data_IF_142838616842
#
_entry.id   IF_142838616842
#
_cell.length_a   1.000
_cell.length_b   1.000
_cell.length_c   1.000
_cell.angle_alpha   90.00
_cell.angle_beta   90.00
_cell.angle_gamma   90.00
#
_symmetry.space_group_name_H-M   'P 1'
#
loop_
_entity.id
_entity.type
_entity.pdbx_description
1 polymer ?
#
# COMPACT_ATOMS: atom_id res chain seq x y z
N UNK A 1 -23.08 -0.68 -14.88
CA UNK A 1 -23.19 0.13 -14.46
C UNK A 1 -21.60 0.71 -14.53
N UNK A 2 -20.62 1.52 -14.87
CA UNK A 2 -19.60 2.42 -14.67
C UNK A 2 -19.64 3.28 -13.59
N UNK A 3 -18.92 3.03 -12.82
CA UNK A 3 -18.56 4.34 -12.53
C UNK A 3 -18.16 5.42 -12.91
N UNK A 4 -18.28 6.88 -12.82
CA UNK A 4 -17.18 7.79 -13.41
C UNK A 4 -15.57 7.40 -13.05
N UNK A 5 -15.17 8.21 -14.60
CA UNK A 5 -13.72 8.22 -14.48
C UNK A 5 -13.07 9.57 -13.95
N UNK A 6 -14.29 10.64 -13.04
CA UNK A 6 -13.72 11.74 -13.37
C UNK A 6 -12.60 12.06 -12.14
N UNK A 7 -12.56 11.23 -11.07
CA UNK A 7 -11.63 11.21 -9.83
C UNK A 7 -10.04 11.05 -10.03
N UNK A 8 -9.72 10.18 -11.13
CA UNK A 8 -8.60 9.82 -11.56
C UNK A 8 -7.48 10.99 -12.23
N UNK A 9 -8.28 11.60 -13.06
CA UNK A 9 -7.75 12.93 -13.58
C UNK A 9 -7.63 14.66 -12.64
N UNK A 10 -8.35 14.32 -11.14
CA UNK A 10 -8.19 15.29 -10.78
C UNK A 10 -6.46 15.09 -9.73
N UNK A 11 -6.68 13.99 -8.77
CA UNK A 11 -5.93 12.94 -8.15
C UNK A 11 -4.45 12.65 -8.96
N UNK A 12 -4.32 12.94 -10.47
CA UNK A 12 -3.17 12.88 -11.21
C UNK A 12 -2.57 14.35 -11.41
N UNK A 13 -3.48 15.30 -11.63
CA UNK A 13 -3.00 16.87 -11.83
C UNK A 13 -2.37 17.28 -10.40
N UNK A 14 -3.21 16.95 -9.18
CA UNK A 14 -2.28 17.18 -7.90
C UNK A 14 -1.38 16.39 -7.98
N UNK A 15 -0.54 14.97 -8.35
CA UNK A 15 0.67 14.51 -8.09
C UNK A 15 1.26 15.43 -9.20
N UNK A 16 0.78 15.39 -10.85
CA UNK A 16 1.75 16.36 -11.29
C UNK A 16 2.33 17.58 -10.03
N UNK A 17 1.55 18.41 -10.10
CA UNK A 17 1.55 19.59 -9.64
C UNK A 17 2.40 19.81 -8.45
N UNK A 18 2.49 18.63 -7.30
CA UNK A 18 3.16 17.90 -6.04
C UNK A 18 4.66 18.21 -6.65
N UNK A 19 4.82 16.95 -7.76
CA UNK A 19 6.30 16.59 -8.64
C UNK A 19 7.03 18.00 -8.97
N UNK A 20 5.93 19.04 -9.62
CA UNK A 20 7.06 19.67 -10.39
C UNK A 20 7.36 20.62 -9.54
N UNK A 21 6.51 20.88 -7.92
CA UNK A 21 7.13 21.70 -7.01
C UNK A 21 8.59 21.05 -6.11
N UNK A 22 8.65 19.76 -5.93
CA UNK A 22 9.69 18.52 -5.42
C UNK A 22 10.63 18.75 -6.12
N UNK A 23 10.41 18.67 -7.80
CA UNK A 23 11.97 19.20 -8.39
C UNK A 23 12.59 20.34 -8.42
N UNK A 24 11.49 21.65 -8.02
CA UNK A 24 12.04 22.25 -7.97
C UNK A 24 12.87 22.83 -6.71
N UNK A 25 12.91 22.04 -5.88
CA UNK A 25 13.85 22.16 -4.62
C UNK A 25 15.08 21.76 -4.71
N UNK A 26 15.95 22.18 -3.81
CA UNK A 26 17.17 22.22 -3.58
C UNK A 26 17.57 20.66 -3.11
N UNK A 27 16.72 20.12 -2.30
CA UNK A 27 16.99 18.94 -1.67
C UNK A 27 15.14 18.28 -1.18
N UNK A 28 14.62 18.10 -2.34
CA UNK A 28 13.17 17.22 -1.87
C UNK A 28 13.10 16.18 -0.74
N UNK A 29 14.57 15.61 -1.07
CA UNK A 29 14.12 14.48 -0.32
C UNK A 29 14.23 15.06 1.66
N UNK A 30 15.42 15.64 1.77
CA UNK A 30 15.19 16.07 3.09
C UNK A 30 13.83 17.36 3.15
N UNK A 31 13.58 18.27 2.38
CA UNK A 31 12.16 18.87 3.10
C UNK A 31 10.93 18.20 2.91
N UNK A 32 10.50 16.61 1.98
CA UNK A 32 9.68 15.57 2.63
C UNK A 32 10.16 15.09 3.98
N UNK A 33 11.01 14.84 4.78
CA UNK A 33 11.32 14.13 6.19
C UNK A 33 11.14 15.15 6.60
N UNK A 34 11.57 16.20 6.47
CA UNK A 34 11.42 17.28 7.49
C UNK A 34 9.79 17.65 7.81
N UNK A 35 8.51 17.29 7.16
CA UNK A 35 7.34 17.76 6.88
C UNK A 35 6.79 16.76 7.90
N UNK A 36 7.58 15.18 7.33
CA UNK A 36 6.65 14.55 8.38
C UNK A 36 7.10 14.26 10.07
N UNK A 37 8.26 15.15 9.96
CA UNK A 37 9.11 14.80 11.20
C UNK A 37 8.30 16.02 12.08
N UNK A 38 8.24 17.34 11.57
CA UNK A 38 7.78 18.63 11.94
C UNK A 38 6.40 18.78 11.38
N UNK A 39 5.38 18.16 11.61
CA UNK A 39 4.20 18.43 10.66
C UNK A 39 3.34 20.25 11.52
N UNK A 40 3.77 20.72 10.36
CA UNK A 40 2.89 22.60 10.59
C UNK A 40 1.36 22.18 11.82
N UNK A 41 0.59 21.41 11.49
CA UNK A 41 -0.47 21.09 12.53
C UNK A 41 0.06 19.74 13.42
N UNK A 42 0.23 20.25 14.51
CA UNK A 42 0.87 19.87 15.50
C UNK A 42 -1.32 19.15 16.29
N UNK A 43 -0.93 17.64 15.85
CA UNK A 43 -2.21 17.19 16.29
C UNK A 43 -2.13 17.16 17.55
N UNK A 44 -2.91 17.97 18.00
CA UNK A 44 -3.45 18.05 19.92
C UNK A 44 -3.78 16.27 20.32
N UNK A 45 -3.11 15.98 21.26
CA UNK A 45 -3.70 14.85 22.03
C UNK A 45 -3.03 13.56 21.57
N UNK A 46 -2.43 12.90 21.44
CA UNK A 46 -1.47 11.16 21.45
C UNK A 46 0.01 12.05 22.28
N UNK A 47 0.27 10.96 23.29
CA UNK A 47 1.30 11.74 24.66
C UNK A 47 2.80 11.74 23.57
N UNK A 48 3.72 12.17 23.89
CA UNK A 48 5.33 12.30 23.52
C UNK A 48 5.44 11.76 22.60
N UNK A 49 6.00 12.18 21.36
CA UNK A 49 7.00 11.90 20.42
C UNK A 49 5.97 10.15 19.50
N UNK A 50 4.77 10.09 19.84
CA UNK A 50 4.76 9.37 18.10
C UNK A 50 4.51 10.10 17.01
N UNK A 51 5.31 9.69 16.11
CA UNK A 51 5.25 10.09 14.78
C UNK A 51 3.64 9.57 13.96
N UNK A 52 3.14 10.33 13.58
CA UNK A 52 1.76 10.08 12.75
C UNK A 52 2.29 10.81 11.50
N UNK A 53 1.97 9.31 10.68
CA UNK A 53 1.53 9.48 9.11
C UNK A 53 0.15 9.19 9.18
N UNK A 54 -0.29 10.16 7.67
CA UNK A 54 -1.49 10.27 7.43
C UNK A 54 -1.13 10.03 5.89
N UNK A 55 -2.52 10.54 5.10
CA UNK A 55 -2.65 10.36 3.09
C UNK A 55 -1.54 11.38 2.92
N UNK A 56 -1.50 12.61 3.35
CA UNK A 56 -0.97 13.70 2.99
C UNK A 56 0.67 13.60 3.09
N UNK A 57 1.43 12.53 4.16
CA UNK A 57 1.98 12.66 3.89
C UNK A 57 2.48 10.81 2.88
N UNK A 58 1.82 10.30 2.57
CA UNK A 58 1.95 9.46 1.98
C UNK A 58 1.79 9.67 0.24
N UNK A 59 1.18 10.70 0.20
CA UNK A 59 1.31 10.94 -1.31
C UNK A 59 2.77 11.71 -1.65
N UNK A 60 2.81 12.32 -0.46
CA UNK A 60 4.53 13.03 -0.38
C UNK A 60 5.70 12.02 -0.85
N UNK A 61 5.59 11.16 -0.08
CA UNK A 61 6.01 10.05 -0.14
C UNK A 61 6.19 9.24 -1.85
N UNK A 62 4.96 9.22 -2.28
CA UNK A 62 4.65 8.23 -3.15
C UNK A 62 5.62 9.66 -4.42
N UNK A 63 5.08 10.66 -4.60
CA UNK A 63 5.98 11.37 -5.63
C UNK A 63 7.54 11.45 -5.35
N UNK A 64 7.75 11.31 -4.26
CA UNK A 64 9.00 11.62 -3.82
C UNK A 64 10.05 10.18 -4.74
N UNK A 65 9.50 8.93 -4.23
CA UNK A 65 9.57 7.90 -4.80
C UNK A 65 10.23 7.61 -6.10
N UNK A 66 9.03 8.36 -6.99
CA UNK A 66 8.78 8.29 -8.53
C UNK A 66 9.54 9.42 -9.03
N UNK A 67 10.10 10.50 -8.63
CA UNK A 67 11.15 11.36 -9.29
C UNK A 67 12.23 11.17 -8.71
N UNK A 68 12.63 10.27 -7.67
CA UNK A 68 13.52 8.92 -7.54
C UNK A 68 14.99 10.43 -7.47
N UNK A 69 15.15 11.23 -6.22
CA UNK A 69 15.81 12.22 -6.19
C UNK A 69 17.31 11.41 -5.49
N UNK A 70 18.69 12.23 -5.60
CA UNK A 70 19.65 11.91 -4.93
C UNK A 70 19.85 11.79 -3.58
N UNK A 71 19.85 10.99 -2.96
CA UNK A 71 19.41 11.23 -1.31
C UNK A 71 21.36 11.50 -1.08
N UNK A 72 21.35 12.53 0.14
CA UNK A 72 22.22 12.51 0.74
C UNK A 72 22.63 11.82 1.88
N UNK A 73 23.71 11.32 2.65
CA UNK A 73 24.24 10.86 3.59
C UNK A 73 23.74 10.83 5.20
N UNK A 74 23.75 12.45 5.15
CA UNK A 74 22.75 12.91 6.54
C UNK A 74 21.19 12.53 6.58
N UNK A 75 20.63 12.85 5.28
CA UNK A 75 19.35 12.74 5.18
C UNK A 75 18.70 11.00 5.21
N UNK A 76 19.64 10.17 4.62
CA UNK A 76 19.45 8.72 4.71
C UNK A 76 19.74 8.53 6.45
N UNK A 77 20.47 8.96 7.01
CA UNK A 77 20.87 8.62 8.48
C UNK A 77 19.48 9.35 9.12
N UNK A 78 19.14 10.54 8.66
CA UNK A 78 17.42 11.18 9.68
C UNK A 78 16.20 10.30 9.39
N UNK A 79 16.27 9.73 7.69
CA UNK A 79 15.20 8.63 7.19
C UNK A 79 15.37 7.31 8.33
N UNK A 80 16.82 7.16 8.32
CA UNK A 80 16.73 5.83 9.07
C UNK A 80 15.97 5.96 10.27
N UNK A 81 16.47 6.82 11.09
CA UNK A 81 15.37 7.07 12.41
C UNK A 81 14.33 7.23 12.39
N UNK A 82 13.91 7.51 11.13
CA UNK A 82 11.95 7.89 11.19
C UNK A 82 11.63 6.41 11.06
N UNK A 83 12.15 5.78 10.10
CA UNK A 83 12.07 4.02 9.65
C UNK A 83 11.90 3.62 10.49
N UNK A 84 13.27 3.65 11.91
CA UNK A 84 12.69 3.04 13.12
C UNK A 84 11.76 3.20 14.35
N UNK A 85 11.27 4.39 14.09
CA UNK A 85 10.06 5.22 14.49
C UNK A 85 8.90 4.50 14.22
N UNK A 86 8.83 4.21 13.00
CA UNK A 86 7.40 4.33 12.47
C UNK A 86 7.52 2.76 12.33
N UNK A 87 8.21 1.47 12.28
CA UNK A 87 8.67 0.33 12.81
C UNK A 87 7.99 0.10 14.34
N UNK A 88 8.49 0.79 14.86
CA UNK A 88 7.93 0.71 16.79
C UNK A 88 6.47 0.78 16.68
N UNK A 89 6.20 2.08 16.21
CA UNK A 89 4.78 1.83 15.86
C UNK A 89 3.69 1.25 15.21
N UNK A 90 4.10 0.48 14.28
CA UNK A 90 3.61 -0.19 13.93
C UNK A 90 3.33 -1.91 14.46
N UNK A 91 4.22 -2.07 15.78
CA UNK A 91 4.14 -3.06 16.76
C UNK A 91 2.55 -2.46 17.96
N UNK A 92 2.71 -1.09 18.00
CA UNK A 92 1.50 -0.37 19.01
C UNK A 92 0.24 0.03 18.53
N UNK A 93 0.25 -0.44 17.13
CA UNK A 93 -1.05 0.19 16.32
C UNK A 93 -1.65 -0.94 15.49
N UNK A 94 -1.79 -2.61 16.05
CA UNK A 94 -1.84 -3.54 15.40
C UNK A 94 -1.23 -3.85 13.95
N UNK A 95 -0.31 -2.72 13.11
CA UNK A 95 0.15 -3.01 11.70
C UNK A 95 -0.83 -2.39 10.95
N UNK A 96 -1.13 -1.40 11.40
CA UNK A 96 -1.75 -0.32 10.74
C UNK A 96 -1.45 -0.09 9.38
N UNK A 97 -2.50 -0.04 8.45
CA UNK A 97 -1.47 -0.50 7.02
C UNK A 97 -1.03 0.95 6.39
N UNK A 98 -1.74 2.35 6.84
CA UNK A 98 -1.16 3.17 6.52
C UNK A 98 0.06 3.50 6.98
N UNK A 99 0.79 3.24 8.27
CA UNK A 99 1.82 3.45 8.88
C UNK A 99 3.07 2.50 8.15
N UNK A 100 3.15 1.22 7.96
CA UNK A 100 3.39 0.35 7.26
C UNK A 100 3.61 1.05 5.95
N UNK A 101 2.97 1.25 5.10
CA UNK A 101 2.77 1.70 3.71
C UNK A 101 3.96 3.08 3.74
N UNK A 102 3.92 3.63 4.80
CA UNK A 102 5.02 5.06 4.88
C UNK A 102 6.31 4.51 5.31
N UNK A 103 6.07 3.44 6.05
CA UNK A 103 7.58 2.86 5.96
C UNK A 103 8.20 1.78 5.20
N UNK A 104 7.47 1.12 4.14
CA UNK A 104 8.07 0.75 3.37
C UNK A 104 8.57 1.80 2.00
N UNK A 105 7.78 3.34 1.86
CA UNK A 105 8.05 3.73 1.19
C UNK A 105 9.44 4.48 1.35
N UNK A 106 9.78 4.94 2.81
CA UNK A 106 10.89 5.22 3.32
C UNK A 106 11.99 4.46 2.93
N UNK A 107 11.68 2.82 2.91
CA UNK A 107 12.94 1.78 2.51
C UNK A 107 13.43 2.11 1.66
N UNK A 108 12.13 2.57 0.47
CA UNK A 108 12.09 2.08 -0.95
C UNK A 108 13.28 3.44 -1.39
N UNK A 109 12.47 4.72 -0.73
CA UNK A 109 13.12 6.22 -1.17
C UNK A 109 15.27 6.12 -0.89
N UNK A 110 14.77 5.96 0.01
CA UNK A 110 16.13 6.46 0.91
C UNK A 110 17.18 5.18 1.10
N UNK A 111 16.55 3.85 0.44
CA UNK A 111 17.60 2.75 0.11
C UNK A 111 18.02 1.94 1.31
N UNK A 112 16.92 1.58 2.27
CA UNK A 112 17.46 1.20 3.71
C UNK A 112 17.01 -0.02 3.60
N UNK A 113 16.62 -1.18 3.14
CA UNK A 113 15.98 -2.34 2.93
C UNK A 113 17.46 -2.89 3.38
N UNK A 114 18.70 -2.87 3.18
CA UNK A 114 19.79 -3.75 3.82
C UNK A 114 20.01 -3.99 5.42
N UNK A 115 19.39 -2.84 6.00
CA UNK A 115 19.31 -2.53 7.18
C UNK A 115 18.33 -3.50 8.15
N UNK A 116 17.31 -3.80 7.53
CA UNK A 116 16.47 -4.93 7.91
C UNK A 116 16.00 -6.48 7.61
N UNK A 117 15.82 -6.77 8.58
CA UNK A 117 15.21 -8.50 7.73
C UNK A 117 14.66 -8.51 6.64
N UNK A 118 14.98 -9.03 5.63
CA UNK A 118 14.06 -9.20 4.21
C UNK A 118 12.86 -9.64 4.78
N UNK A 119 12.80 -11.10 5.16
CA UNK A 119 11.37 -11.85 5.41
C UNK A 119 10.43 -10.87 6.05
N UNK A 120 10.46 -10.01 6.91
CA UNK A 120 9.61 -9.36 7.80
C UNK A 120 9.61 -8.12 7.08
N UNK A 121 10.11 -7.62 6.29
CA UNK A 121 9.60 -6.49 5.19
C UNK A 121 8.85 -6.90 3.96
N UNK A 122 9.02 -8.40 3.49
CA UNK A 122 8.20 -8.76 2.34
C UNK A 122 6.81 -9.40 3.56
N UNK A 123 7.02 -10.09 4.41
CA UNK A 123 5.62 -10.24 4.73
C UNK A 123 4.48 -8.59 5.34
N UNK A 124 5.23 -7.26 5.23
CA UNK A 124 4.92 -6.31 5.77
C UNK A 124 3.60 -5.69 4.26
N UNK A 125 4.25 -6.46 3.19
CA UNK A 125 3.32 -6.55 1.44
C UNK A 125 1.74 -6.88 1.77
N UNK A 126 1.57 -7.94 2.81
CA UNK A 126 0.46 -8.45 2.96
C UNK A 126 -0.58 -7.38 3.42
N UNK A 127 -0.62 -6.58 3.85
CA UNK A 127 -1.37 -5.55 4.89
C UNK A 127 -1.30 -4.08 4.28
N UNK A 128 -0.52 -3.98 2.38
CA UNK A 128 -0.22 -3.11 2.15
C UNK A 128 -0.37 -3.32 0.92
N UNK A 129 -0.99 -4.80 0.29
CA UNK A 129 -1.25 -5.35 -0.93
C UNK A 129 -2.30 -4.51 -1.37
N UNK A 130 -3.72 -3.94 -0.69
CA UNK A 130 -4.68 -2.93 -1.19
C UNK A 130 -4.38 -1.86 -1.67
N UNK A 131 -3.39 -1.48 -1.43
CA UNK A 131 -2.70 0.13 -2.18
C UNK A 131 -2.57 -0.20 -3.54
N UNK A 132 -2.78 1.31 -4.36
CA UNK A 132 -2.18 0.73 -6.21
C UNK A 132 -0.72 0.83 -5.93
N UNK A 133 0.09 1.34 -5.22
CA UNK A 133 1.25 1.47 -5.22
C UNK A 133 2.13 0.63 -4.61
N UNK A 134 1.87 -0.66 -4.34
CA UNK A 134 1.89 -1.67 -3.59
C UNK A 134 2.79 -2.50 -4.68
N UNK A 135 2.47 -2.44 -5.77
CA UNK A 135 3.23 -3.61 -7.10
C UNK A 135 4.03 -2.78 -7.43
N UNK A 136 4.56 -1.28 -7.84
CA UNK A 136 5.84 -0.71 -7.72
C UNK A 136 6.53 -0.77 -6.46
N UNK A 137 6.44 -0.56 -5.37
CA UNK A 137 6.62 -0.36 -3.61
C UNK A 137 7.94 -2.08 -4.34
N UNK A 138 6.75 -3.23 -4.48
CA UNK A 138 7.38 -4.67 -4.57
C UNK A 138 8.51 -4.66 -5.23
N UNK A 139 8.54 -3.96 -6.60
CA UNK A 139 9.34 -4.47 -7.28
C UNK A 139 10.86 -3.51 -7.34
N UNK A 140 10.33 -2.34 -6.86
CA UNK A 140 11.18 -1.34 -6.25
C UNK A 140 12.07 -1.51 -4.66
N UNK A 141 11.71 -2.43 -4.31
CA UNK A 141 12.30 -2.98 -2.64
C UNK A 141 12.96 -4.33 -3.26
N UNK A 142 12.70 -4.88 -4.33
CA UNK A 142 13.77 -5.94 -5.21
C UNK A 142 13.11 -7.03 -4.55
N UNK A 143 12.13 -7.25 -4.53
CA UNK A 143 11.12 -8.43 -3.96
C UNK A 143 10.13 -8.76 -5.54
N UNK A 144 10.92 -8.61 -6.50
CA UNK A 144 10.37 -8.97 -7.75
C UNK A 144 10.29 -10.65 -7.89
N UNK A 145 11.41 -11.69 -7.61
CA UNK A 145 11.91 -12.71 -7.31
C UNK A 145 11.06 -13.47 -6.60
N UNK A 146 10.52 -12.53 -5.76
CA UNK A 146 9.19 -13.70 -4.31
C UNK A 146 8.12 -13.54 -5.21
N UNK A 147 7.96 -12.89 -6.17
CA UNK A 147 6.35 -12.79 -6.45
C UNK A 147 6.05 -14.09 -6.22
N UNK A 148 5.88 -14.84 -6.78
CA UNK A 148 4.85 -16.14 -6.90
C UNK A 148 4.88 -17.19 -5.34
N UNK A 149 5.81 -16.55 -4.55
CA UNK A 149 5.53 -16.95 -3.03
C UNK A 149 4.49 -16.35 -1.93
N UNK A 150 4.63 -14.52 -2.95
CA UNK A 150 3.97 -13.54 -2.32
C UNK A 150 2.25 -13.98 -2.80
N UNK A 151 2.21 -14.09 -4.02
CA UNK A 151 0.90 -14.32 -4.36
C UNK A 151 0.29 -15.87 -4.06
N UNK A 152 0.95 -16.69 -3.51
CA UNK A 152 0.22 -17.74 -2.81
C UNK A 152 0.15 -17.79 -1.50
N UNK A 153 0.69 -16.34 -0.81
CA UNK A 153 0.16 -16.19 0.50
C UNK A 153 -0.86 -15.56 0.54
N UNK A 154 -1.10 -14.38 -0.55
CA UNK A 154 -2.42 -13.54 -0.85
C UNK A 154 -3.76 -14.55 -0.75
N UNK A 155 -3.29 -15.14 -1.92
CA UNK A 155 -4.63 -16.50 -1.67
C UNK A 155 -4.96 -17.25 -0.58
N UNK A 156 -4.20 -17.33 0.22
CA UNK A 156 -4.16 -18.17 1.69
C UNK A 156 -4.77 -17.73 2.20
N UNK A 157 -4.76 -16.01 2.57
CA UNK A 157 -5.74 -14.84 2.78
C UNK A 157 -6.59 -14.36 2.30
N UNK A 158 -7.14 -15.35 1.54
CA UNK A 158 -7.98 -14.66 0.85
C UNK A 158 -8.21 -13.14 -0.13
N UNK A 159 -6.95 -12.48 -0.46
CA UNK A 159 -7.05 -11.39 -0.91
C UNK A 159 -6.67 -11.24 -2.21
N UNK A 160 -7.54 -11.97 -2.97
CA UNK A 160 -7.56 -12.52 -4.74
C UNK A 160 -7.85 -11.22 -5.63
N UNK A 161 -8.28 -10.27 -5.42
CA UNK A 161 -8.17 -8.94 -5.93
C UNK A 161 -6.74 -8.71 -6.15
N UNK A 162 -6.16 -8.67 -5.17
CA UNK A 162 -4.57 -8.14 -5.23
C UNK A 162 -3.93 -9.46 -5.77
N UNK A 163 -4.06 -10.78 -5.31
CA UNK A 163 -3.04 -11.57 -6.20
C UNK A 163 -3.48 -12.37 -7.32
N UNK A 164 -4.51 -11.01 -7.93
CA UNK A 164 -4.65 -11.19 -9.44
C UNK A 164 -3.88 -9.91 -9.85
N UNK A 165 -4.23 -8.85 -9.41
CA UNK A 165 -2.97 -7.41 -9.71
C UNK A 165 -1.82 -7.62 -9.58
N UNK A 166 -0.69 -8.23 -8.53
CA UNK A 166 0.35 -8.80 -8.71
C UNK A 166 0.78 -10.06 -9.36
N UNK A 167 0.01 -11.02 -10.01
CA UNK A 167 0.02 -11.50 -11.24
C UNK A 167 0.31 -11.31 -12.25
N UNK A 168 -0.88 -10.25 -12.63
CA UNK A 168 -0.94 -9.60 -14.14
C UNK A 168 0.51 -8.66 -14.37
N UNK A 169 0.99 -7.87 -13.09
CA UNK A 169 1.76 -6.69 -13.15
C UNK A 169 3.42 -7.57 -13.42
N UNK A 170 3.76 -8.93 -12.84
CA UNK A 170 4.70 -9.74 -13.00
C UNK A 170 5.06 -10.58 -14.21
N UNK A 171 3.82 -10.67 -14.84
CA UNK A 171 3.62 -12.05 -15.64
C UNK A 171 3.50 -13.37 -15.25
N UNK A 172 3.02 -12.95 -14.00
CA UNK A 172 2.88 -14.40 -12.99
C UNK A 172 1.64 -15.52 -13.79
N UNK A 173 1.86 -15.73 -14.81
CA UNK A 173 1.16 -16.89 -15.50
C UNK A 173 1.54 -18.20 -15.63
N UNK A 174 2.29 -18.76 -14.82
CA UNK A 174 2.82 -20.18 -14.17
C UNK A 174 1.51 -20.48 -13.15
N UNK A 175 0.49 -21.19 -13.55
CA UNK A 175 0.02 -21.87 -12.90
C UNK A 175 -1.70 -22.47 -13.14
N UNK A 176 -1.98 -23.02 -13.44
CA UNK A 176 -3.36 -23.72 -13.27
C UNK A 176 -4.25 -23.87 -12.43
N UNK A 177 -3.47 -23.99 -11.25
CA UNK A 177 -3.49 -23.13 -10.03
C UNK A 177 -4.33 -22.08 -9.59
N UNK A 178 -3.94 -20.86 -10.29
CA UNK A 178 -4.50 -19.76 -10.29
C UNK A 178 -6.02 -19.51 -10.78
N UNK A 179 -6.03 -20.05 -12.31
CA UNK A 179 -7.32 -20.72 -12.48
C UNK A 179 -8.20 -21.50 -12.09
N UNK A 180 -8.02 -22.29 -11.46
CA UNK A 180 -8.88 -22.94 -10.59
C UNK A 180 -9.20 -22.61 -9.28
N UNK A 181 -8.38 -21.52 -8.81
CA UNK A 181 -8.40 -20.89 -7.37
C UNK A 181 -9.51 -19.52 -7.31
N UNK A 182 -9.53 -18.82 -8.77
CA UNK A 182 -10.12 -18.01 -9.07
C UNK A 182 -11.51 -18.19 -9.47
N UNK A 183 -11.67 -19.64 -10.07
CA UNK A 183 -12.53 -19.68 -10.46
C UNK A 183 -13.51 -20.86 -9.39
N UNK A 184 -13.04 -21.26 -8.13
CA UNK A 184 -13.65 -21.89 -7.06
C UNK A 184 -14.21 -20.45 -6.45
N UNK A 185 -13.49 -19.90 -6.31
CA UNK A 185 -13.91 -18.44 -5.71
C UNK A 185 -15.19 -17.74 -6.44
N UNK A 186 -15.34 -17.21 -7.45
CA UNK A 186 -16.39 -16.89 -8.77
C UNK A 186 -17.52 -18.21 -8.43
N UNK A 187 -17.68 -19.56 -8.28
CA UNK A 187 -18.29 -20.15 -7.28
C UNK A 187 -18.98 -19.98 -6.27
N UNK A 188 -18.08 -20.36 -5.39
CA UNK A 188 -18.44 -19.62 -3.90
C UNK A 188 -19.19 -18.69 -3.92
N UNK A 189 -19.21 -17.24 -4.81
CA UNK A 189 -19.61 -15.77 -4.91
C UNK A 189 -20.85 -16.02 -5.10
N UNK A 190 -21.15 -17.05 -6.76
CA UNK A 190 -22.59 -17.51 -7.14
C UNK A 190 -23.24 -18.03 -6.28
N UNK A 191 -22.60 -19.10 -5.77
CA UNK A 191 -23.50 -19.99 -4.49
C UNK A 191 -24.26 -18.59 -3.49
N UNK A 192 -23.37 -18.26 -2.81
CA UNK A 192 -24.11 -17.21 -2.01
C UNK A 192 -24.96 -16.05 -2.23
N UNK A 193 -24.48 -15.44 -3.63
CA UNK A 193 -25.74 -14.95 -4.19
C UNK A 193 -26.99 -15.55 -4.49
N UNK A 194 -26.75 -17.02 -5.37
CA UNK A 194 -27.61 -17.76 -5.20
C UNK A 194 -28.69 -18.15 -3.87
N UNK A 195 -28.05 -18.00 -2.42
CA UNK A 195 -28.90 -18.23 -1.42
C UNK A 195 -29.29 -16.80 -0.55
N UNK A 196 -28.87 -16.09 -1.64
CA UNK A 196 -29.60 -14.34 -1.10
C UNK A 196 -30.51 -14.14 -1.54
N UNK A 197 -30.74 -14.50 -2.79
CA UNK A 197 -31.52 -14.21 -3.98
C UNK A 197 -32.41 -15.00 -3.53
N UNK A 198 -32.61 -16.44 -3.13
CA UNK A 198 -33.51 -17.21 -3.05
C UNK A 198 -34.23 -17.24 -1.25
N UNK A 199 -33.39 -15.91 -0.48
CA UNK A 199 -34.09 -15.83 0.81
C UNK A 199 -34.80 -14.19 0.83
N UNK A 200 -34.61 -13.81 -0.07
CA UNK A 200 -35.35 -12.57 -0.31
C UNK A 200 -36.67 -12.89 -0.93
N UNK A 201 -36.73 -13.35 -2.01
CA UNK A 201 -37.43 -13.91 -2.33
C UNK A 201 -39.05 -14.72 -1.83
N UNK A 202 -37.98 -15.26 -0.75
CA UNK A 202 -38.80 -15.84 0.35
C UNK A 202 -39.83 -14.95 1.60
N UNK A 203 -38.92 -13.81 1.25
CA UNK A 203 -39.44 -12.69 2.12
C UNK A 203 -40.53 -11.77 1.89
N UNK A 204 -40.64 -11.57 0.42
CA UNK A 204 -41.37 -10.92 0.10
C UNK A 204 -43.18 -11.64 -0.45
N UNK A 205 -43.06 -13.13 -0.47
CA UNK A 205 -44.18 -14.04 -0.01
C UNK A 205 -45.07 -14.53 0.87
N UNK A 206 -44.02 -13.50 2.28
CA UNK A 206 -44.69 -14.09 3.32
C UNK A 206 -44.83 -12.62 3.77
N UNK A 207 -44.96 -11.44 3.46
CA UNK A 207 -45.70 -9.81 3.61
C UNK A 207 -46.31 -9.92 2.80
N UNK A 208 -47.24 -10.56 1.75
CA UNK A 208 -48.22 -10.56 1.26
C UNK A 208 -49.51 -11.78 1.24
N UNK A 209 -49.41 -12.16 2.17
CA UNK A 209 -50.48 -13.36 2.78
C UNK A 209 -51.41 -12.96 4.20
#
# INVERSE_FOLDING_TARGET
MLLPCDQTDELESICDDIQVNLQGLSDPSKVVLDIIQNPIIQKCEMGDNVVIIDDSHILLLIVLMRISPDIKPHVREDAMKLALDLKANMKENNGNSLVVLGFLLLLSIYGLVPSFNEDDVLKLFGLVSQYDIGVELFGALGFADKISDFVQSLIKKQQYDEAVRFSCAYNFSNNTQLVDIFQEHVQNLNLIFESSCKEANSIEIKDKA
#
